data_IF_431656517800
#
_entry.id   IF_431656517800
#
_cell.length_a   1.000
_cell.length_b   1.000
_cell.length_c   1.000
_cell.angle_alpha   90.00
_cell.angle_beta   90.00
_cell.angle_gamma   90.00
#
_symmetry.space_group_name_H-M   'P 1'
#
loop_
_entity.id
_entity.type
_entity.pdbx_description
1 polymer ?
#
# COMPACT_ATOMS: atom_id res chain seq x y z
N UNK A 1 74.42 -18.76 15.00
CA UNK A 1 73.27 -18.13 15.46
C UNK A 1 72.69 -17.76 14.37
N UNK A 2 71.43 -18.30 14.01
CA UNK A 2 70.48 -18.25 12.92
C UNK A 2 69.39 -17.11 13.32
N UNK A 3 68.82 -16.09 13.34
CA UNK A 3 68.25 -15.83 13.69
C UNK A 3 66.59 -15.91 12.69
N UNK A 4 65.54 -16.46 13.38
CA UNK A 4 64.36 -16.75 12.44
C UNK A 4 63.50 -15.36 12.49
N UNK A 5 62.23 -15.15 11.24
CA UNK A 5 61.61 -14.26 11.12
C UNK A 5 60.49 -14.51 11.71
N UNK A 6 59.99 -13.43 12.32
CA UNK A 6 58.75 -13.28 13.34
C UNK A 6 57.63 -13.08 11.96
N UNK A 7 56.98 -13.95 12.39
CA UNK A 7 55.70 -14.25 10.75
C UNK A 7 54.74 -12.93 11.52
N UNK A 8 54.04 -12.14 11.04
CA UNK A 8 53.31 -10.73 10.92
C UNK A 8 51.46 -11.99 11.02
N UNK A 9 51.05 -11.10 12.01
CA UNK A 9 49.31 -11.72 11.75
C UNK A 9 48.68 -10.73 10.68
N UNK A 10 47.75 -12.73 9.93
CA UNK A 10 47.26 -12.05 9.14
C UNK A 10 45.99 -10.82 9.54
N UNK A 11 45.60 -9.72 8.95
CA UNK A 11 44.69 -9.10 8.73
C UNK A 11 43.28 -9.43 8.44
N UNK A 12 42.78 -10.33 9.00
CA UNK A 12 41.32 -10.41 8.64
C UNK A 12 40.56 -9.03 8.09
N UNK A 13 40.35 -8.79 6.61
CA UNK A 13 39.38 -7.82 6.20
C UNK A 13 38.05 -8.20 7.00
N UNK A 14 37.83 -6.86 7.41
CA UNK A 14 35.80 -7.10 7.85
C UNK A 14 34.99 -7.03 6.78
N UNK A 15 34.08 -7.81 6.70
CA UNK A 15 33.47 -7.83 5.47
C UNK A 15 32.31 -6.40 4.69
N UNK A 16 32.51 -6.40 3.82
CA UNK A 16 31.84 -5.13 3.45
C UNK A 16 30.75 -5.10 3.74
N UNK A 17 30.05 -3.74 4.15
CA UNK A 17 28.38 -3.75 4.74
C UNK A 17 27.91 -3.62 3.92
N UNK A 18 27.09 -4.45 3.02
CA UNK A 18 26.01 -4.91 2.32
C UNK A 18 25.59 -5.97 1.49
N UNK A 19 26.40 -6.89 1.77
CA UNK A 19 25.83 -8.30 0.54
C UNK A 19 24.95 -8.88 2.07
N UNK A 20 23.23 -9.08 1.94
CA UNK A 20 22.52 -9.65 2.53
C UNK A 20 22.78 -10.91 1.73
N UNK A 21 23.56 -11.89 3.04
CA UNK A 21 24.23 -13.70 2.69
C UNK A 21 22.41 -14.60 2.08
N UNK A 22 23.13 -14.92 1.40
CA UNK A 22 21.81 -16.12 0.53
C UNK A 22 20.68 -16.34 1.08
N UNK A 23 20.99 -17.07 2.70
CA UNK A 23 20.17 -17.22 3.42
C UNK A 23 18.49 -15.31 4.08
N UNK A 24 19.50 -14.44 3.77
CA UNK A 24 18.38 -13.10 4.13
C UNK A 24 18.18 -13.10 2.82
N UNK A 25 18.36 -13.56 1.83
CA UNK A 25 17.24 -13.16 0.06
C UNK A 25 16.35 -14.34 0.09
N UNK A 26 16.09 -15.52 0.25
CA UNK A 26 15.91 -16.71 0.39
C UNK A 26 14.36 -16.46 1.50
N UNK A 27 14.84 -15.94 2.61
CA UNK A 27 13.98 -15.63 3.86
C UNK A 27 12.99 -14.28 3.30
N UNK A 28 13.47 -13.49 2.70
CA UNK A 28 12.81 -12.45 1.67
C UNK A 28 11.86 -12.55 0.71
N UNK A 29 12.65 -13.44 0.02
CA UNK A 29 11.77 -14.20 -1.16
C UNK A 29 10.70 -15.47 -0.61
N UNK A 30 10.61 -15.92 0.74
CA UNK A 30 9.29 -16.63 1.21
C UNK A 30 8.29 -15.27 1.83
N UNK A 31 8.95 -14.66 2.50
CA UNK A 31 8.03 -13.45 2.94
C UNK A 31 6.86 -12.85 2.06
N UNK A 32 7.90 -12.42 0.83
CA UNK A 32 7.04 -12.06 -0.10
C UNK A 32 5.80 -13.49 -0.74
N UNK A 33 6.24 -14.16 -1.01
CA UNK A 33 5.20 -15.32 -1.35
C UNK A 33 3.81 -15.30 -0.48
N UNK A 34 4.31 -15.37 0.66
CA UNK A 34 3.03 -15.97 2.31
C UNK A 34 2.41 -14.18 1.59
N UNK A 35 3.19 -13.32 1.60
CA UNK A 35 2.21 -11.84 1.80
C UNK A 35 1.11 -11.98 -0.08
N UNK A 36 1.88 -12.39 -0.73
CA UNK A 36 0.73 -12.28 -1.87
C UNK A 36 -0.79 -13.67 -1.83
N UNK A 37 0.51 -14.47 -1.78
CA UNK A 37 -1.24 -15.50 -1.25
C UNK A 37 -2.00 -15.20 -0.35
N UNK A 38 -1.51 -14.27 0.89
CA UNK A 38 -2.13 -13.46 1.75
C UNK A 38 -3.30 -12.80 1.22
N UNK A 39 -2.86 -11.68 0.49
CA UNK A 39 -3.71 -10.96 -0.03
C UNK A 39 -4.58 -11.50 -1.10
N UNK A 40 -4.13 -12.70 -1.78
CA UNK A 40 -4.76 -13.07 -2.88
C UNK A 40 -6.19 -14.36 -1.77
N UNK A 41 -6.04 -14.50 -0.94
CA UNK A 41 -6.94 -15.30 -0.22
C UNK A 41 -8.13 -14.14 0.60
N UNK A 42 -7.32 -13.59 1.20
CA UNK A 42 -8.14 -12.26 1.73
C UNK A 42 -8.68 -11.60 0.55
N UNK A 43 -8.45 -11.19 -0.92
CA UNK A 43 -9.60 -10.63 -1.70
C UNK A 43 -10.00 -11.48 -2.47
N UNK A 44 -10.07 -12.97 -2.82
CA UNK A 44 -10.52 -13.83 -3.29
C UNK A 44 -11.57 -15.40 -2.56
N UNK A 45 -11.42 -15.16 -0.95
CA UNK A 45 -11.88 -15.63 -0.08
C UNK A 45 -12.91 -15.21 1.37
N UNK A 46 -12.08 -13.74 1.28
CA UNK A 46 -12.50 -13.08 2.65
C UNK A 46 -11.79 -13.55 4.25
N UNK A 47 -11.74 -12.48 5.00
CA UNK A 47 -11.13 -12.85 6.01
C UNK A 47 -11.41 -13.70 6.78
N UNK A 48 -12.57 -14.05 6.73
CA UNK A 48 -12.59 -15.64 7.89
C UNK A 48 -12.10 -16.55 7.35
N UNK A 49 -11.84 -17.03 5.71
CA UNK A 49 -11.48 -18.12 5.33
C UNK A 49 -9.64 -17.90 5.14
N UNK A 50 -9.28 -16.31 5.51
CA UNK A 50 -8.06 -16.45 5.48
C UNK A 50 -7.23 -16.40 6.81
N UNK A 51 -6.73 -18.28 6.43
CA UNK A 51 -5.85 -18.95 8.01
C UNK A 51 -4.22 -19.21 7.02
N UNK A 52 -3.98 -19.51 8.49
CA UNK A 52 -1.91 -19.51 8.34
C UNK A 52 -1.63 -20.97 7.49
N UNK A 53 -2.70 -21.89 7.69
CA UNK A 53 -3.08 -22.74 7.06
C UNK A 53 -3.24 -22.81 5.60
N UNK A 54 -4.28 -22.51 5.36
CA UNK A 54 -4.71 -22.04 4.26
C UNK A 54 -3.86 -21.13 3.40
N UNK A 55 -3.23 -19.89 3.76
CA UNK A 55 -1.88 -19.07 2.90
C UNK A 55 -1.05 -19.97 3.21
N UNK A 56 -0.06 -21.02 3.75
CA UNK A 56 0.81 -21.38 3.66
C UNK A 56 1.06 -22.65 2.50
N UNK A 57 -0.57 -23.18 2.24
CA UNK A 57 -0.96 -23.65 1.24
C UNK A 57 -1.05 -23.21 0.03
N UNK A 58 -1.39 -22.21 -0.58
CA UNK A 58 -1.56 -21.28 -1.44
C UNK A 58 -0.08 -20.36 -1.95
N UNK A 59 0.64 -20.56 -0.66
CA UNK A 59 2.26 -19.48 -1.01
C UNK A 59 2.78 -20.67 -1.25
N UNK A 60 2.76 -22.65 -1.18
CA UNK A 60 3.49 -23.72 -1.60
C UNK A 60 4.58 -23.53 -0.20
N UNK A 61 4.13 -23.07 1.09
CA UNK A 61 5.46 -23.18 1.73
C UNK A 61 5.13 -24.12 3.16
N UNK A 62 5.65 -24.18 3.90
CA UNK A 62 6.33 -25.14 4.92
C UNK A 62 4.97 -24.32 6.45
N UNK A 63 4.19 -24.82 6.77
CA UNK A 63 3.54 -23.95 7.62
C UNK A 63 4.60 -23.51 8.54
N UNK A 64 5.33 -24.44 9.28
CA UNK A 64 6.44 -24.02 10.22
C UNK A 64 6.98 -22.98 9.65
N UNK A 65 7.53 -22.48 8.34
CA UNK A 65 8.31 -21.20 8.11
C UNK A 65 7.39 -20.12 7.62
N UNK A 66 5.98 -20.41 8.00
CA UNK A 66 5.12 -19.21 8.13
C UNK A 66 5.06 -18.80 9.10
N UNK A 67 4.72 -19.62 9.80
CA UNK A 67 4.75 -19.28 11.74
C UNK A 67 6.44 -18.53 12.09
N UNK A 68 7.08 -19.16 11.57
CA UNK A 68 8.57 -18.29 12.13
C UNK A 68 8.43 -17.07 11.70
N UNK A 69 8.12 -16.40 10.45
CA UNK A 69 7.61 -15.24 10.03
C UNK A 69 6.22 -14.48 10.70
N UNK A 70 5.79 -14.82 10.57
CA UNK A 70 4.37 -14.28 11.54
C UNK A 70 4.19 -14.89 12.44
N UNK A 71 3.67 -15.40 14.06
CA UNK A 71 4.03 -16.14 14.66
C UNK A 71 2.17 -16.30 14.96
N UNK A 72 1.45 -15.31 14.63
CA UNK A 72 0.23 -15.66 14.93
C UNK A 72 -0.74 -14.76 13.13
N UNK A 73 -1.87 -15.65 13.26
CA UNK A 73 -2.40 -14.67 12.50
C UNK A 73 -2.59 -13.49 12.51
N UNK A 74 -3.14 -12.74 13.37
CA UNK A 74 -3.03 -11.00 13.24
C UNK A 74 -1.88 -10.46 12.71
N UNK A 75 -0.66 -10.80 13.46
CA UNK A 75 0.74 -10.73 12.87
C UNK A 75 1.16 -10.79 11.23
N UNK A 76 0.30 -11.73 10.71
CA UNK A 76 -0.16 -12.06 9.26
C UNK A 76 -0.62 -10.87 8.46
N UNK A 77 -1.99 -10.81 8.96
CA UNK A 77 -2.80 -10.01 8.65
C UNK A 77 -2.29 -8.31 8.49
N UNK A 78 -1.83 -7.98 9.94
CA UNK A 78 -1.26 -6.87 9.84
C UNK A 78 -0.22 -6.12 8.81
N UNK A 79 0.87 -7.36 8.70
CA UNK A 79 2.34 -7.45 7.53
C UNK A 79 1.48 -7.50 6.18
N UNK A 80 -0.05 -7.86 6.04
CA UNK A 80 -0.38 -7.78 4.81
C UNK A 80 -1.16 -6.69 4.90
N UNK A 81 -1.79 -5.97 5.50
CA UNK A 81 -2.04 -4.35 5.64
C UNK A 81 -1.07 -3.40 5.05
N UNK A 82 0.01 -3.84 5.60
CA UNK A 82 1.52 -2.86 5.73
C UNK A 82 1.77 -3.37 3.91
N UNK A 83 1.81 -4.54 3.23
CA UNK A 83 1.87 -4.97 2.13
C UNK A 83 1.52 -4.20 1.21
N UNK A 84 0.21 -4.59 1.53
CA UNK A 84 -0.73 -3.52 0.36
C UNK A 84 -0.95 -2.52 0.50
N UNK A 85 -1.02 -1.45 1.79
CA UNK A 85 -0.79 -0.25 1.47
C UNK A 85 0.66 0.02 0.71
N UNK A 86 1.85 -0.56 0.86
CA UNK A 86 2.58 0.01 0.20
C UNK A 86 2.61 -0.26 -1.35
N UNK A 87 1.85 -1.28 -1.95
CA UNK A 87 1.94 -1.90 -3.04
C UNK A 87 1.05 -0.89 -3.58
N UNK A 88 -0.18 -0.63 -3.05
CA UNK A 88 -1.54 0.38 -4.02
C UNK A 88 -0.57 1.95 -4.07
N UNK A 89 0.03 2.45 -2.82
CA UNK A 89 1.18 3.83 -2.65
C UNK A 89 2.03 3.56 -4.07
N UNK A 90 2.31 2.58 -4.43
CA UNK A 90 3.85 2.49 -5.68
C UNK A 90 2.95 2.03 -6.58
N UNK A 91 2.28 1.73 -6.60
CA UNK A 91 0.91 1.97 -7.89
C UNK A 91 0.26 3.41 -8.28
N UNK A 92 -0.43 4.19 -7.53
CA UNK A 92 -0.81 5.54 -7.52
C UNK A 92 0.83 6.33 -7.95
N UNK A 93 1.75 6.17 -7.69
CA UNK A 93 3.19 6.99 -7.91
C UNK A 93 3.47 6.91 -9.01
N UNK A 94 3.88 5.27 -9.28
CA UNK A 94 4.04 5.06 -11.04
C UNK A 94 3.12 5.37 -12.10
N UNK A 95 1.55 5.22 -11.67
CA UNK A 95 0.41 5.85 -12.43
C UNK A 95 0.14 7.37 -12.84
N UNK A 96 0.51 7.89 -11.82
CA UNK A 96 1.07 9.61 -12.26
C UNK A 96 2.05 9.85 -12.49
N UNK A 97 3.04 9.40 -12.28
CA UNK A 97 4.54 9.18 -12.93
C UNK A 97 4.31 9.53 -13.97
N UNK A 98 3.56 8.87 -14.97
CA UNK A 98 3.16 8.43 -16.41
C UNK A 98 2.61 10.19 -17.04
N UNK A 99 1.85 10.92 -16.32
CA UNK A 99 0.60 11.75 -16.77
C UNK A 99 1.80 13.14 -16.35
N UNK A 100 2.23 14.48 -17.69
CA UNK A 100 2.55 15.48 -17.15
C UNK A 100 1.89 16.54 -15.95
N UNK A 101 3.16 17.18 -15.46
CA UNK A 101 2.71 17.40 -14.20
C UNK A 101 1.38 18.42 -14.48
N UNK A 102 0.97 19.12 -12.87
CA UNK A 102 -0.04 20.17 -12.78
C UNK A 102 -1.31 19.64 -13.18
N UNK A 103 -2.41 20.02 -13.92
CA UNK A 103 -3.73 20.15 -14.44
C UNK A 103 -4.22 18.59 -14.76
N UNK A 104 -3.11 18.20 -15.92
CA UNK A 104 -3.65 16.86 -16.14
C UNK A 104 -3.24 15.92 -15.36
N UNK A 105 -1.94 15.88 -14.36
CA UNK A 105 -1.93 14.70 -13.63
C UNK A 105 -3.08 14.93 -12.24
N UNK A 106 -3.46 15.75 -12.09
CA UNK A 106 -4.50 16.05 -11.40
C UNK A 106 -6.10 15.56 -11.28
N UNK A 107 -6.32 15.56 -12.66
CA UNK A 107 -7.50 15.41 -13.30
C UNK A 107 -6.95 13.59 -13.41
N UNK A 108 -6.03 13.58 -14.17
CA UNK A 108 -5.95 11.59 -14.26
C UNK A 108 -6.03 11.20 -12.65
N UNK A 109 -5.63 11.55 -12.15
CA UNK A 109 -5.44 10.66 -10.46
C UNK A 109 -6.60 10.32 -10.04
N UNK A 110 -8.32 10.72 -10.37
CA UNK A 110 -9.34 9.75 -10.57
C UNK A 110 -9.26 8.29 -10.88
N UNK A 111 -8.63 8.44 -12.60
CA UNK A 111 -8.57 7.24 -12.85
C UNK A 111 -7.57 6.24 -12.18
N UNK A 112 -6.27 6.68 -12.06
CA UNK A 112 -5.20 6.02 -11.33
C UNK A 112 -5.70 5.21 -10.51
N UNK A 113 -6.52 6.32 -9.03
CA UNK A 113 -7.04 5.68 -7.91
C UNK A 113 -8.16 4.34 -8.17
N UNK A 114 -9.13 4.83 -9.30
CA UNK A 114 -10.11 3.79 -9.00
C UNK A 114 -9.30 2.56 -9.66
N UNK A 115 -8.41 2.38 -10.81
CA UNK A 115 -7.89 1.28 -10.98
C UNK A 115 -6.78 1.08 -9.98
N UNK A 116 -6.83 1.15 -9.08
CA UNK A 116 -5.64 0.88 -7.28
C UNK A 116 -6.84 0.29 -6.80
N UNK A 117 -8.31 0.75 -6.73
CA UNK A 117 -9.15 0.25 -6.15
C UNK A 117 -9.40 -1.38 -6.72
N UNK A 118 -9.24 -1.36 -7.98
CA UNK A 118 -9.65 -3.21 -8.45
C UNK A 118 -8.44 -3.83 -8.15
N UNK A 119 -7.32 -3.38 -7.75
CA UNK A 119 -6.07 -4.40 -7.08
C UNK A 119 -6.67 -5.43 -6.01
N UNK A 120 -6.47 -6.46 -5.98
CA UNK A 120 -6.26 -7.68 -4.79
C UNK A 120 -5.96 -6.83 -3.88
N UNK A 121 -5.06 -6.16 -3.61
CA UNK A 121 -4.41 -5.25 -2.44
C UNK A 121 -5.73 -4.47 -2.03
N UNK A 122 -6.30 -3.34 -2.76
CA UNK A 122 -7.51 -2.70 -2.35
C UNK A 122 -8.29 -3.43 -1.60
N UNK A 123 -8.52 -4.83 -2.37
CA UNK A 123 -9.89 -5.39 -1.58
C UNK A 123 -9.52 -6.18 -0.21
N UNK A 124 -7.98 -6.49 -0.50
CA UNK A 124 -7.86 -6.95 0.84
C UNK A 124 -7.56 -5.93 2.09
N UNK A 125 -7.41 -4.45 1.90
CA UNK A 125 -7.34 -3.66 2.32
C UNK A 125 -8.58 -3.35 3.40
N UNK A 126 -9.79 -3.31 2.46
CA UNK A 126 -11.13 -3.23 2.39
C UNK A 126 -11.98 -4.69 3.68
N UNK A 127 -10.85 -5.75 3.40
CA UNK A 127 -11.40 -6.95 4.02
C UNK A 127 -11.12 -6.85 5.20
N UNK A 128 -9.94 -6.56 5.83
CA UNK A 128 -9.19 -6.49 6.79
C UNK A 128 -9.84 -5.24 7.75
N UNK A 129 -10.41 -3.56 7.18
CA UNK A 129 -10.61 -2.98 7.73
C UNK A 129 -12.44 -3.06 8.29
N UNK A 130 -12.69 -3.90 7.69
CA UNK A 130 -14.49 -4.37 7.76
C UNK A 130 -13.85 -5.64 9.11
N UNK A 131 -13.23 -6.61 9.37
CA UNK A 131 -13.39 -7.18 10.04
C UNK A 131 -12.53 -6.73 11.19
N UNK A 132 -12.24 -5.48 11.45
CA UNK A 132 -11.44 -4.87 12.46
C UNK A 132 -12.58 -4.65 13.45
N UNK A 133 -14.04 -4.70 12.73
CA UNK A 133 -15.35 -4.26 13.85
C UNK A 133 -15.19 -5.20 14.58
N UNK A 134 -15.09 -6.57 14.28
CA UNK A 134 -15.96 -7.98 14.48
C UNK A 134 -14.80 -8.63 15.29
N UNK A 135 -13.40 -8.95 14.86
CA UNK A 135 -12.29 -9.23 15.51
C UNK A 135 -11.36 -8.83 16.76
N UNK A 136 -11.63 -8.75 18.13
CA UNK A 136 -11.49 -8.11 19.23
C UNK A 136 -9.71 -8.07 19.13
N UNK A 137 -8.99 -9.29 18.95
CA UNK A 137 -7.55 -8.72 18.69
C UNK A 137 -7.05 -8.15 17.21
N UNK A 138 -7.54 -8.02 16.19
CA UNK A 138 -7.63 -7.28 15.25
C UNK A 138 -7.93 -6.11 16.01
N UNK A 139 -9.08 -5.76 16.09
CA UNK A 139 -9.41 -4.66 16.79
C UNK A 139 -8.59 -3.18 17.71
N UNK A 140 -7.75 -4.21 18.64
CA UNK A 140 -6.60 -3.56 19.57
C UNK A 140 -5.61 -3.33 18.86
N UNK A 141 -5.61 -3.69 17.30
CA UNK A 141 -3.52 -3.74 16.94
C UNK A 141 -4.12 -3.21 15.47
N UNK A 142 -5.01 -2.81 14.85
CA UNK A 142 -5.12 -2.26 13.59
C UNK A 142 -4.89 -0.38 13.92
N UNK A 143 -5.61 0.19 14.75
CA UNK A 143 -5.11 1.34 15.02
C UNK A 143 -3.56 1.75 15.23
N UNK A 144 -2.43 1.48 15.06
CA UNK A 144 -1.66 1.79 14.80
C UNK A 144 -1.05 1.79 13.18
N UNK A 145 -1.65 0.74 12.28
CA UNK A 145 -1.51 0.75 10.87
C UNK A 145 -2.53 1.59 10.72
N UNK A 146 -3.40 1.80 10.88
CA UNK A 146 -4.25 3.12 10.52
C UNK A 146 -3.76 4.25 10.80
N UNK A 147 -3.09 4.57 11.56
CA UNK A 147 -2.34 5.91 11.98
C UNK A 147 -1.28 6.24 10.88
N UNK A 148 -0.97 4.87 11.02
CA UNK A 148 0.50 5.08 10.09
C UNK A 148 -0.08 5.23 8.59
N UNK A 149 -0.82 4.77 8.01
CA UNK A 149 -1.81 4.74 7.05
C UNK A 149 -1.88 5.95 6.64
N UNK A 150 -2.61 6.41 7.24
CA UNK A 150 -3.61 8.06 7.29
C UNK A 150 -2.38 8.97 7.07
N UNK A 151 -1.27 8.73 8.36
CA UNK A 151 0.00 9.83 8.24
C UNK A 151 0.61 9.92 6.69
N UNK A 152 0.69 8.12 5.94
CA UNK A 152 1.55 7.97 4.95
C UNK A 152 0.59 8.82 3.49
N UNK A 153 -0.77 8.43 3.23
CA UNK A 153 -1.52 9.15 2.89
C UNK A 153 -1.41 10.92 2.85
N UNK A 154 -1.93 11.70 3.45
CA UNK A 154 -1.90 12.59 4.17
C UNK A 154 -0.40 13.67 3.34
N UNK A 155 0.51 12.95 3.70
CA UNK A 155 1.85 13.27 3.64
C UNK A 155 1.71 13.59 1.71
N UNK A 156 1.79 12.28 1.39
CA UNK A 156 1.61 11.97 -0.12
C UNK A 156 0.72 12.93 -0.49
N UNK A 157 -0.53 12.88 -0.31
CA UNK A 157 -1.52 14.45 -0.58
C UNK A 157 -1.40 15.85 -0.85
N UNK A 158 -0.37 16.20 0.23
CA UNK A 158 -0.37 17.09 -0.02
C UNK A 158 0.86 17.55 -0.90
N UNK A 159 2.30 16.35 -0.52
CA UNK A 159 3.23 16.53 -1.87
C UNK A 159 2.49 17.06 -3.51
N UNK A 160 1.41 16.43 -3.43
CA UNK A 160 0.40 15.90 -5.05
C UNK A 160 -0.10 17.23 -5.29
N UNK A 161 -0.63 17.94 -4.40
CA UNK A 161 -1.22 19.19 -4.47
C UNK A 161 -0.38 20.10 -4.76
N UNK A 162 0.46 20.63 -4.03
CA UNK A 162 1.82 21.18 -4.28
C UNK A 162 2.42 20.69 -5.78
N UNK A 163 2.74 19.70 -6.13
CA UNK A 163 3.10 19.25 -7.67
C UNK A 163 2.44 19.99 -8.68
N UNK A 164 0.76 19.69 -8.06
CA UNK A 164 -0.23 20.73 -8.98
C UNK A 164 -0.29 21.51 -9.16
N UNK A 165 0.01 22.93 -8.24
CA UNK A 165 0.28 24.03 -8.05
C UNK A 165 -1.08 24.18 -7.09
N UNK A 166 -1.83 23.40 -6.17
CA UNK A 166 -2.88 24.23 -5.69
C UNK A 166 -2.73 24.76 -4.42
N UNK A 167 -3.48 25.74 -4.47
CA UNK A 167 -3.22 26.29 -2.64
C UNK A 167 -4.23 25.69 -1.39
N UNK A 168 -3.90 25.03 -0.02
CA UNK A 168 -4.82 24.14 0.71
C UNK A 168 -4.83 25.47 1.69
N UNK A 169 -5.21 26.59 1.73
CA UNK A 169 -5.14 27.33 2.64
C UNK A 169 -6.45 27.20 4.33
N UNK A 170 -7.34 26.36 3.41
CA UNK A 170 -8.66 26.24 4.47
C UNK A 170 -9.02 24.56 4.69
N UNK A 171 -8.38 23.57 4.20
CA UNK A 171 -8.13 22.30 4.08
C UNK A 171 -9.37 21.62 3.53
N UNK A 172 -9.77 22.74 1.89
CA UNK A 172 -10.94 22.58 0.89
C UNK A 172 -10.02 21.24 0.35
N UNK A 173 -9.29 20.80 0.08
CA UNK A 173 -8.09 20.24 -1.19
C UNK A 173 -7.92 18.90 -0.58
N UNK A 174 -8.07 19.31 1.07
CA UNK A 174 -7.98 17.85 2.21
C UNK A 174 -9.45 16.93 2.23
N UNK A 175 -10.55 18.09 2.20
CA UNK A 175 -12.03 17.51 2.29
C UNK A 175 -11.98 16.95 0.50
N UNK A 176 -11.71 17.70 -0.52
CA UNK A 176 -12.15 16.76 -1.77
C UNK A 176 -11.53 15.62 -2.00
N UNK A 177 -10.21 15.51 -1.60
CA UNK A 177 -9.46 14.42 -1.84
C UNK A 177 -10.73 13.34 -0.82
N UNK A 178 -10.51 13.43 0.20
CA UNK A 178 -11.15 12.83 1.13
C UNK A 178 -12.95 12.27 0.18
N UNK A 179 -13.40 13.23 0.18
CA UNK A 179 -14.87 13.08 -1.09
C UNK A 179 -14.25 11.81 -1.60
N UNK A 180 -13.56 12.16 -2.75
CA UNK A 180 -13.11 11.52 -3.68
C UNK A 180 -12.42 9.37 -3.32
N UNK A 181 -12.08 9.62 -2.34
CA UNK A 181 -11.03 8.88 -2.26
C UNK A 181 -12.21 7.70 -1.57
N UNK A 182 -13.20 8.26 -0.61
CA UNK A 182 -14.72 7.51 -0.45
C UNK A 182 -15.72 6.96 -1.53
N UNK A 183 -15.90 7.97 -2.48
CA UNK A 183 -16.74 7.76 -2.79
C UNK A 183 -15.97 6.40 -4.24
N UNK A 184 -15.26 6.38 -4.67
CA UNK A 184 -14.07 5.97 -5.43
C UNK A 184 -14.10 4.16 -4.26
N UNK A 185 -13.90 4.23 -3.09
CA UNK A 185 -13.86 3.22 -2.42
C UNK A 185 -15.01 2.33 -2.19
N UNK A 186 -15.94 3.42 -2.03
CA UNK A 186 -17.81 3.10 -2.25
C UNK A 186 -18.24 2.29 -3.29
N UNK A 187 -18.13 2.89 -4.66
CA UNK A 187 -18.09 1.94 -5.69
C UNK A 187 -16.98 1.31 -5.75
N UNK A 188 -16.20 0.83 -5.86
CA UNK A 188 -14.92 -0.42 -5.58
C UNK A 188 -16.03 -1.44 -5.17
N UNK A 189 -16.51 -1.26 -4.02
CA UNK A 189 -17.30 -1.80 -3.22
C UNK A 189 -18.85 -2.60 -3.93
N UNK A 190 -19.50 -1.68 -4.66
CA UNK A 190 -20.55 -1.98 -5.26
C UNK A 190 -20.26 -2.56 -6.11
N UNK A 191 -19.55 -2.22 -7.21
CA UNK A 191 -19.24 -3.32 -8.76
C UNK A 191 -18.48 -4.40 -7.80
N UNK A 192 -18.04 -4.74 -6.94
CA UNK A 192 -17.82 -5.70 -6.68
C UNK A 192 -18.99 -6.80 -6.30
N UNK A 193 -20.17 -6.27 -5.98
CA UNK A 193 -21.52 -7.07 -5.70
C UNK A 193 -22.11 -7.01 -6.64
N UNK A 194 -21.54 -6.82 -7.90
CA UNK A 194 -22.35 -6.78 -9.44
C UNK A 194 -23.58 -5.65 -9.43
N UNK A 195 -22.96 -4.56 -8.76
CA UNK A 195 -23.88 -3.20 -8.68
C UNK A 195 -23.35 -2.24 -10.15
N UNK A 196 -24.18 -1.44 -10.49
CA UNK A 196 -24.09 -0.66 -11.69
C UNK A 196 -22.99 -0.68 -12.72
N UNK A 197 -23.28 0.46 -13.58
CA UNK A 197 -22.12 1.03 -14.34
C UNK A 197 -21.22 2.43 -13.77
N UNK A 198 -19.94 1.80 -13.33
CA UNK A 198 -19.33 3.12 -12.57
C UNK A 198 -18.94 4.33 -13.82
N UNK A 199 -19.69 4.51 -14.81
CA UNK A 199 -18.95 5.72 -15.51
C UNK A 199 -19.34 7.00 -15.05
N UNK A 200 -20.47 6.66 -14.78
CA UNK A 200 -21.37 8.31 -14.64
C UNK A 200 -21.30 8.77 -13.43
N UNK A 201 -20.73 7.88 -12.28
CA UNK A 201 -19.95 8.37 -10.76
C UNK A 201 -18.56 8.72 -11.61
N UNK A 202 -17.90 8.11 -11.74
CA UNK A 202 -16.50 8.69 -12.61
C UNK A 202 -16.44 10.19 -13.64
N UNK A 203 -17.07 9.89 -14.25
CA UNK A 203 -17.64 11.44 -15.09
C UNK A 203 -17.93 12.11 -13.92
N UNK A 204 -19.06 11.86 -13.00
CA UNK A 204 -18.62 13.38 -12.26
C UNK A 204 -18.02 13.52 -11.32
N UNK A 205 -17.28 12.49 -10.49
CA UNK A 205 -16.02 12.59 -10.03
C UNK A 205 -14.85 13.49 -10.79
N UNK A 206 -14.92 13.25 -11.86
CA UNK A 206 -14.04 14.15 -12.81
C UNK A 206 -14.51 15.90 -13.05
N UNK A 207 -15.54 15.96 -13.19
CA UNK A 207 -16.09 17.00 -12.87
C UNK A 207 -15.77 17.96 -11.75
N UNK A 208 -16.63 17.58 -10.51
CA UNK A 208 -16.26 17.48 -9.17
C UNK A 208 -14.34 18.21 -9.29
N UNK A 209 -13.80 17.73 -9.52
CA UNK A 209 -12.27 17.29 -9.62
C UNK A 209 -11.71 18.57 -10.65
N UNK A 210 -11.95 18.97 -12.17
CA UNK A 210 -11.94 19.67 -12.38
C UNK A 210 -12.26 21.16 -11.78
N UNK A 211 -13.79 21.25 -11.93
CA UNK A 211 -13.88 22.86 -10.91
C UNK A 211 -13.27 23.01 -9.97
N UNK A 212 -12.85 22.28 -8.93
CA UNK A 212 -12.34 22.66 -7.75
C UNK A 212 -10.84 23.27 -8.22
N UNK A 213 -10.19 22.29 -9.44
CA UNK A 213 -8.94 22.32 -9.45
C UNK A 213 -9.10 23.79 -10.16
N UNK A 214 -9.45 24.38 -11.19
CA UNK A 214 -9.71 25.75 -11.69
C UNK A 214 -10.49 27.01 -11.02
N UNK A 215 -10.78 26.65 -9.89
CA UNK A 215 -11.13 27.46 -8.54
C UNK A 215 -10.00 27.97 -7.17
N UNK A 216 -8.74 26.88 -7.53
CA UNK A 216 -8.14 26.83 -6.79
C UNK A 216 -6.76 26.92 -6.87
N UNK A 217 -6.67 27.22 -7.94
CA UNK A 217 -5.28 27.85 -8.61
C UNK A 217 -5.09 29.01 -7.85
N UNK A 218 -3.38 28.66 -7.52
CA UNK A 218 -2.62 30.14 -7.06
C UNK A 218 -2.71 30.78 -7.89
N UNK A 219 -2.94 31.71 -7.68
CA UNK A 219 -2.77 33.06 -8.58
C UNK A 219 -1.75 33.69 -9.12
N UNK A 220 -1.08 33.10 -10.35
CA UNK A 220 0.04 33.49 -10.86
C UNK A 220 0.67 32.93 -11.84
N UNK A 221 -0.48 32.41 -12.73
CA UNK A 221 0.35 31.76 -13.69
C UNK A 221 -0.65 32.19 -14.89
N UNK A 222 -0.67 33.52 -15.87
CA UNK A 222 -1.27 34.00 -16.77
C UNK A 222 -0.10 34.51 -17.76
#
# INVERSE_FOLDING_TARGET
MKASPTSSPDHVRPPAPGARGPNAARRLATREKILAAAVRCLSEEGYAQTSTVRVATLARVARGSLLHQFPTRIDLILAVADHAARAQGDFLREGLARVPAGRERYLASIDVTWAAFQRPESRALIEITVAARYDPELAARIPDFAQRFEAGVSRGAHRFAEASGLRDDNGEAAAERRLILVALRGLAVETSLGGGDPQAVLSLLKRIRADFYDSHLADGSL
#
